data_IF_913800922789
#
_entry.id   IF_913800922789
#
_cell.length_a   1.000
_cell.length_b   1.000
_cell.length_c   1.000
_cell.angle_alpha   90.00
_cell.angle_beta   90.00
_cell.angle_gamma   90.00
#
_symmetry.space_group_name_H-M   'P 1'
#
loop_
_entity.id
_entity.type
_entity.pdbx_description
1 polymer ?
#
# COMPACT_ATOMS: atom_id res chain seq x y z
N UNK A 1 1.42 -32.41 8.51
CA UNK A 1 2.26 -32.09 7.83
C UNK A 1 2.08 -31.03 7.20
N UNK A 2 3.14 -30.08 7.01
CA UNK A 2 2.83 -28.62 6.84
C UNK A 2 3.67 -29.37 5.30
N UNK A 3 3.57 -28.09 4.33
CA UNK A 3 4.28 -28.32 2.87
C UNK A 3 3.88 -27.12 2.26
N UNK A 4 5.37 -26.53 1.97
CA UNK A 4 5.46 -25.21 1.28
C UNK A 4 5.51 -25.22 0.28
N UNK A 5 5.15 -23.86 -0.40
CA UNK A 5 5.18 -23.65 -2.26
C UNK A 5 4.53 -22.47 -2.53
N UNK A 6 4.76 -22.05 -3.54
CA UNK A 6 4.64 -20.97 -4.49
C UNK A 6 3.73 -21.17 -5.72
N UNK A 7 2.95 -19.94 -5.39
CA UNK A 7 1.91 -19.98 -6.96
C UNK A 7 2.32 -19.37 -7.70
N UNK A 8 2.53 -19.87 -9.18
CA UNK A 8 3.14 -20.20 -10.84
C UNK A 8 1.74 -20.11 -11.28
N UNK A 9 1.20 -19.11 -12.21
CA UNK A 9 0.56 -19.19 -13.32
C UNK A 9 -1.26 -19.42 -12.64
N UNK A 10 -1.17 -19.40 -11.01
CA UNK A 10 -2.75 -20.52 -11.11
C UNK A 10 -2.20 -21.55 -10.49
N UNK A 11 -1.00 -22.28 -10.79
CA UNK A 11 -0.47 -23.71 -10.09
C UNK A 11 0.03 -23.56 -9.20
N UNK A 12 -0.31 -24.71 -8.22
CA UNK A 12 1.01 -24.50 -6.78
C UNK A 12 1.82 -25.66 -6.79
N UNK A 13 2.86 -25.10 -6.97
CA UNK A 13 4.53 -25.80 -7.27
C UNK A 13 5.07 -25.98 -5.54
N UNK A 14 4.94 -26.92 -5.38
CA UNK A 14 5.86 -27.20 -3.73
C UNK A 14 7.12 -27.14 -3.96
N UNK A 15 7.65 -26.27 -2.36
CA UNK A 15 8.95 -26.71 -2.59
C UNK A 15 9.94 -27.58 -2.37
N UNK A 16 9.60 -28.96 -3.04
CA UNK A 16 9.86 -30.15 -2.87
C UNK A 16 9.19 -31.11 -3.66
N UNK A 17 9.55 -32.27 -2.98
CA UNK A 17 9.01 -33.25 -3.89
C UNK A 17 8.35 -34.34 -2.83
N UNK A 18 7.36 -34.03 -1.79
CA UNK A 18 6.84 -34.73 -0.97
C UNK A 18 5.99 -35.66 -1.52
N UNK A 19 5.93 -37.38 -1.49
CA UNK A 19 5.66 -38.16 -1.57
C UNK A 19 4.17 -38.18 -1.26
N UNK A 20 3.33 -37.63 -1.75
CA UNK A 20 1.80 -37.63 -1.72
C UNK A 20 1.40 -38.62 -2.26
N UNK A 21 0.47 -39.90 -2.04
CA UNK A 21 -0.56 -40.48 -2.93
C UNK A 21 -1.57 -39.92 -3.79
N UNK A 22 -1.34 -40.19 -4.77
CA UNK A 22 -2.93 -40.17 -6.02
C UNK A 22 -4.41 -39.96 -4.78
N UNK A 23 -5.02 -38.67 -5.10
CA UNK A 23 -6.34 -38.41 -4.60
C UNK A 23 -6.63 -37.81 -3.76
N UNK A 24 -4.99 -37.29 -2.77
CA UNK A 24 -4.89 -36.70 -1.64
C UNK A 24 -6.04 -35.59 -1.82
N UNK A 25 -6.34 -34.80 -0.89
CA UNK A 25 -7.18 -33.39 -0.59
C UNK A 25 -6.33 -32.63 0.47
N UNK A 26 -5.90 -31.62 0.10
CA UNK A 26 -4.83 -30.53 0.71
C UNK A 26 -5.74 -29.68 0.84
N UNK A 27 -5.21 -28.95 2.42
CA UNK A 27 -6.26 -27.81 2.79
C UNK A 27 -4.84 -26.69 2.52
N UNK A 28 -5.23 -25.68 1.44
CA UNK A 28 -4.14 -24.60 1.46
C UNK A 28 -4.59 -23.39 2.40
N UNK A 29 -3.70 -23.03 3.16
CA UNK A 29 -3.80 -21.74 3.99
C UNK A 29 -2.32 -20.91 3.75
N UNK A 30 -3.11 -19.78 3.47
CA UNK A 30 -1.75 -18.29 2.41
C UNK A 30 -1.66 -17.63 3.97
N UNK A 31 0.08 -18.17 4.61
CA UNK A 31 1.02 -17.39 5.34
C UNK A 31 0.54 -16.26 5.15
N UNK A 32 -0.21 -15.17 5.99
CA UNK A 32 -0.24 -13.85 6.08
C UNK A 32 1.13 -13.12 6.46
N UNK A 33 2.00 -13.56 6.18
CA UNK A 33 3.39 -12.79 6.41
C UNK A 33 3.75 -11.66 5.40
N UNK A 34 2.59 -11.45 4.57
CA UNK A 34 2.60 -10.15 4.00
C UNK A 34 2.18 -8.95 4.81
N UNK A 35 2.47 -8.44 6.25
CA UNK A 35 2.08 -8.01 7.16
C UNK A 35 3.82 -7.02 7.00
N UNK A 36 3.92 -7.48 6.26
CA UNK A 36 5.72 -6.20 5.79
C UNK A 36 5.46 -5.34 5.19
N UNK A 37 4.15 -4.75 4.55
CA UNK A 37 3.43 -3.60 3.98
C UNK A 37 3.00 -2.76 4.84
N UNK A 38 3.61 -3.07 6.49
CA UNK A 38 3.72 -1.83 7.41
C UNK A 38 4.26 -0.68 6.93
N UNK A 39 3.49 0.32 6.53
CA UNK A 39 4.33 1.58 5.98
C UNK A 39 5.04 2.12 7.49
N UNK A 40 6.38 1.96 7.83
CA UNK A 40 7.14 2.46 8.63
C UNK A 40 6.99 4.03 8.53
N UNK A 41 5.92 4.48 9.05
CA UNK A 41 5.91 5.83 8.74
C UNK A 41 6.74 6.54 10.05
N UNK A 42 8.19 7.14 9.61
CA UNK A 42 8.93 7.02 10.24
C UNK A 42 8.64 8.17 11.31
N UNK A 43 8.35 8.03 12.83
CA UNK A 43 8.31 8.42 13.47
C UNK A 43 8.59 10.02 13.38
N UNK A 44 7.78 11.17 13.13
CA UNK A 44 8.33 12.60 12.73
C UNK A 44 8.27 12.67 14.62
N UNK A 45 9.54 13.63 14.52
CA UNK A 45 9.55 14.56 16.24
C UNK A 45 8.24 15.03 16.49
N UNK A 46 7.21 14.63 17.71
CA UNK A 46 6.22 16.01 17.93
C UNK A 46 6.70 17.38 17.52
N UNK A 47 6.68 17.75 16.81
CA UNK A 47 6.22 19.27 17.25
C UNK A 47 5.34 19.77 18.04
N UNK A 48 5.90 20.96 18.98
CA UNK A 48 4.92 21.64 19.83
C UNK A 48 3.92 22.15 19.03
N UNK A 49 2.28 21.70 19.94
CA UNK A 49 1.25 22.47 19.65
C UNK A 49 1.27 23.95 18.98
N UNK A 50 2.09 24.53 19.53
CA UNK A 50 2.64 25.87 18.86
C UNK A 50 2.76 26.13 17.38
N UNK A 51 3.91 25.12 17.05
CA UNK A 51 4.73 25.20 15.50
C UNK A 51 3.34 24.47 14.92
N UNK A 52 2.85 23.47 15.35
CA UNK A 52 1.77 22.73 13.90
C UNK A 52 0.90 23.75 13.90
N UNK A 53 0.09 24.92 14.82
CA UNK A 53 -0.88 25.69 14.62
C UNK A 53 -0.50 26.83 13.98
N UNK A 54 1.05 27.29 13.72
CA UNK A 54 1.65 28.46 12.95
C UNK A 54 1.59 27.72 11.47
N UNK A 55 2.14 26.30 11.49
CA UNK A 55 2.41 25.85 10.15
C UNK A 55 0.79 25.55 9.42
N UNK A 56 -0.15 25.63 10.39
CA UNK A 56 -2.08 25.17 9.83
C UNK A 56 -2.38 26.72 9.48
N UNK A 57 -2.25 27.72 10.36
CA UNK A 57 -2.32 29.16 10.07
C UNK A 57 -1.71 29.33 8.36
N UNK A 58 -0.58 29.25 8.40
CA UNK A 58 0.46 30.05 7.18
C UNK A 58 -0.48 28.98 5.76
N UNK A 59 -0.81 27.41 6.43
CA UNK A 59 -1.54 27.01 4.74
C UNK A 59 -2.92 27.26 4.73
N UNK A 60 -3.30 27.68 5.57
CA UNK A 60 -5.01 28.27 5.27
C UNK A 60 -4.80 29.56 4.63
N UNK A 61 -4.01 31.12 4.79
CA UNK A 61 -3.78 31.64 4.02
C UNK A 61 -3.47 31.60 2.67
N UNK A 62 -2.31 30.89 2.28
CA UNK A 62 -1.93 30.15 1.52
C UNK A 62 -3.45 29.65 0.46
N UNK A 63 -4.36 29.02 1.02
CA UNK A 63 -4.86 28.47 0.00
C UNK A 63 -6.28 29.33 0.19
N UNK A 64 -6.54 30.80 0.80
CA UNK A 64 -7.10 31.49 0.99
C UNK A 64 -6.82 32.46 -0.39
N UNK A 65 -5.17 32.78 -0.29
CA UNK A 65 -4.73 33.59 -1.37
C UNK A 65 -4.67 33.23 -2.77
N UNK A 66 -5.34 31.70 -2.99
CA UNK A 66 -4.97 30.57 -4.03
C UNK A 66 -3.68 30.67 -4.68
N UNK A 67 -2.82 30.45 -3.51
CA UNK A 67 -1.01 30.59 -3.84
C UNK A 67 -1.30 28.35 -3.68
N UNK A 68 -2.01 28.04 -4.07
CA UNK A 68 -2.20 26.39 -3.96
C UNK A 68 -2.22 26.12 -5.31
N UNK A 69 -1.42 24.57 -6.02
CA UNK A 69 -1.61 24.08 -7.25
C UNK A 69 -3.49 23.45 -6.86
N UNK A 70 -3.69 23.39 -8.23
CA UNK A 70 -4.97 23.01 -8.98
C UNK A 70 -4.77 21.22 -8.33
N UNK A 71 -6.30 21.09 -7.56
CA UNK A 71 -6.21 19.86 -7.25
C UNK A 71 -6.28 18.67 -7.88
N UNK A 72 -7.05 18.91 -9.27
CA UNK A 72 -6.67 18.44 -10.58
C UNK A 72 -5.29 17.94 -10.68
N UNK A 73 -4.50 18.72 -11.04
CA UNK A 73 -3.10 18.44 -11.31
C UNK A 73 -2.28 17.37 -9.97
N UNK A 74 -2.73 17.76 -9.24
CA UNK A 74 -2.01 17.39 -7.95
C UNK A 74 -2.19 15.39 -7.86
N UNK A 75 -3.71 15.51 -7.95
CA UNK A 75 -4.24 14.02 -8.06
C UNK A 75 -3.61 13.23 -9.17
N UNK A 76 -3.61 13.81 -10.48
CA UNK A 76 -3.31 13.50 -11.29
C UNK A 76 -1.73 12.68 -11.26
N UNK A 77 -0.68 13.89 -10.70
CA UNK A 77 0.65 13.45 -9.78
C UNK A 77 0.52 12.41 -9.22
N UNK A 78 -0.10 12.05 -8.23
CA UNK A 78 -0.69 11.16 -7.34
C UNK A 78 -0.68 9.70 -8.02
N UNK A 79 -1.91 9.66 -9.19
CA UNK A 79 -2.22 8.56 -9.52
C UNK A 79 -1.02 8.12 -10.65
N UNK A 80 -0.59 9.40 -11.22
CA UNK A 80 0.70 8.49 -12.08
C UNK A 80 2.02 7.71 -10.99
N UNK A 81 2.30 8.50 -9.95
CA UNK A 81 2.96 7.97 -9.15
C UNK A 81 2.92 6.79 -8.45
N UNK A 82 1.52 6.13 -8.31
CA UNK A 82 0.93 5.29 -7.67
C UNK A 82 0.59 4.34 -8.81
N UNK A 83 0.82 4.29 -9.72
CA UNK A 83 0.12 4.00 -10.78
C UNK A 83 -1.84 3.57 -10.39
N UNK A 84 -1.97 4.18 -10.58
CA UNK A 84 -3.83 4.59 -9.60
C UNK A 84 -4.62 4.61 -10.98
N UNK A 85 -5.37 4.11 -11.01
CA UNK A 85 -6.61 4.31 -12.12
C UNK A 85 -7.03 5.69 -12.23
N UNK A 86 -6.39 6.68 -13.11
CA UNK A 86 -7.10 8.25 -14.01
C UNK A 86 -8.31 7.82 -13.53
N UNK A 87 -9.65 8.73 -12.97
CA UNK A 87 -10.97 8.43 -13.05
C UNK A 87 -11.52 7.94 -14.32
N UNK A 88 -12.34 7.69 -14.12
CA UNK A 88 -13.73 6.59 -15.08
C UNK A 88 -14.17 7.77 -15.65
N UNK A 89 -13.94 8.56 -16.84
CA UNK A 89 -14.82 9.52 -17.36
C UNK A 89 -14.49 10.49 -18.14
N UNK A 90 -13.61 9.43 -19.48
CA UNK A 90 -13.57 10.06 -20.53
C UNK A 90 -14.77 9.57 -21.45
#
# INVERSE_FOLDING_TARGET
MELEGTVVNGVIVLDGNPPLPEGVRVRVELTADADDDEIRIPALEPGTREEELVILRESIEDMKAGRVRPAREVLKEIAIRHNLPLEPGE
#
